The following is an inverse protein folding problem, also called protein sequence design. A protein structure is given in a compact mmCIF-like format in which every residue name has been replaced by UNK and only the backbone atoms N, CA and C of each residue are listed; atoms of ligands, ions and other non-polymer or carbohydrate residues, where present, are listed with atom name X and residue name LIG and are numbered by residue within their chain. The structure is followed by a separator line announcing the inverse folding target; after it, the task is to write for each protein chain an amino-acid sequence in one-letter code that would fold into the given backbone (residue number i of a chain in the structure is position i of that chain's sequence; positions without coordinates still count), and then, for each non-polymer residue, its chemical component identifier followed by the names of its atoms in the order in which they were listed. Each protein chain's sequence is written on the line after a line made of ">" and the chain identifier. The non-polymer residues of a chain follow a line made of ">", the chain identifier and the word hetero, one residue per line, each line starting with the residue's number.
data_IF_305481605363
#
_entry.id   IF_305481605363
#
_cell.length_a   1.000
_cell.length_b   1.000
_cell.length_c   1.000
_cell.angle_alpha   90.00
_cell.angle_beta   90.00
_cell.angle_gamma   90.00
#
_symmetry.space_group_name_H-M   'P 1'
#
loop_
_entity.id
_entity.type
_entity.pdbx_description
1 polymer ?
#
# COMPACT_ATOMS: atom_id res chain seq x y z
N UNK A 1 1.67 3.60 -24.78
CA UNK A 1 2.26 4.43 -24.49
C UNK A 1 2.25 4.02 -22.82
N UNK A 2 3.33 3.72 -22.21
CA UNK A 2 3.24 3.12 -20.45
C UNK A 2 2.78 5.20 -20.10
N UNK A 3 1.66 4.22 -18.71
CA UNK A 3 1.23 5.60 -18.03
C UNK A 3 2.79 6.29 -17.25
N UNK A 4 2.93 7.21 -17.36
CA UNK A 4 3.69 7.49 -16.35
C UNK A 4 3.63 7.12 -14.71
N UNK A 5 4.23 6.69 -13.96
CA UNK A 5 3.91 6.62 -12.40
C UNK A 5 3.09 7.67 -11.30
N UNK A 6 3.99 9.30 -11.91
CA UNK A 6 2.78 10.31 -11.67
C UNK A 6 1.08 10.38 -11.67
N UNK A 7 1.26 10.13 -13.30
CA UNK A 7 -0.23 9.89 -13.81
C UNK A 7 -1.07 8.78 -13.05
N UNK A 8 -0.29 7.74 -12.84
CA UNK A 8 -1.05 6.29 -12.08
C UNK A 8 -1.29 6.95 -10.57
N UNK A 9 -0.49 7.37 -10.45
CA UNK A 9 -0.27 7.68 -8.40
C UNK A 9 -1.71 8.69 -8.27
N UNK A 10 -2.03 9.91 -9.54
CA UNK A 10 -2.84 11.04 -9.14
C UNK A 10 -3.98 10.26 -9.82
N UNK A 11 -4.44 9.28 -10.53
CA UNK A 11 -5.49 9.31 -10.70
C UNK A 11 -5.81 7.69 -9.62
N UNK A 12 -5.60 7.65 -9.00
CA UNK A 12 -5.65 6.47 -7.83
C UNK A 12 -6.18 7.28 -7.02
N UNK A 13 -5.33 8.52 -6.99
CA UNK A 13 -5.96 9.94 -5.42
C UNK A 13 -7.27 10.25 -5.60
N UNK A 14 -7.75 10.29 -7.22
CA UNK A 14 -8.80 10.87 -7.46
C UNK A 14 -9.60 10.13 -7.26
N UNK A 15 -9.74 8.49 -7.32
CA UNK A 15 -10.44 7.62 -7.50
C UNK A 15 -10.73 7.36 -5.43
N UNK A 16 -9.89 7.67 -5.09
CA UNK A 16 -9.73 6.98 -3.46
C UNK A 16 -9.67 8.46 -2.48
N UNK A 17 -10.16 9.35 -3.13
CA UNK A 17 -9.82 10.71 -2.49
C UNK A 17 -11.09 11.53 -1.98
N UNK A 18 -11.35 12.50 -1.41
CA UNK A 18 -12.24 13.04 -0.24
C UNK A 18 -14.23 13.01 -1.38
N UNK A 19 -14.53 12.83 -0.61
CA UNK A 19 -16.11 12.49 -1.42
C UNK A 19 -16.44 11.41 -2.38
N UNK A 20 -15.44 10.54 -2.15
CA UNK A 20 -15.83 9.01 -2.31
C UNK A 20 -16.24 8.20 -1.64
N UNK A 21 -16.46 7.00 -1.29
CA UNK A 21 -16.87 6.42 -0.98
C UNK A 21 -15.44 5.18 0.05
N UNK A 22 -16.05 4.75 0.90
CA UNK A 22 -14.52 4.03 1.71
C UNK A 22 -14.35 2.73 0.76
N UNK A 23 -12.93 2.64 0.87
CA UNK A 23 -12.58 1.82 0.04
C UNK A 23 -11.64 0.84 0.62
N UNK A 24 -11.93 -0.42 0.63
CA UNK A 24 -10.87 -1.84 1.12
C UNK A 24 -9.90 -1.67 -0.59
N UNK A 25 -8.83 -2.15 -0.09
CA UNK A 25 -7.95 -2.45 -1.06
C UNK A 25 -7.34 -3.96 -0.66
N UNK A 26 -7.46 -5.04 -0.81
CA UNK A 26 -6.58 -6.21 -0.87
C UNK A 26 -5.51 -6.43 -1.40
N UNK A 27 -4.45 -6.78 -1.41
CA UNK A 27 -3.41 -7.29 -2.09
C UNK A 27 -2.98 -8.93 -1.71
N UNK A 28 -3.17 -9.31 -2.30
CA UNK A 28 -2.58 -10.69 -2.09
C UNK A 28 -0.90 -11.34 -2.12
N UNK A 29 -0.49 -11.76 -2.07
CA UNK A 29 0.95 -12.43 -2.01
C UNK A 29 2.37 -11.62 -2.24
N UNK A 30 2.03 -10.68 -1.29
CA UNK A 30 2.96 -8.86 -1.27
C UNK A 30 4.75 -9.13 -1.23
N UNK A 31 4.74 -10.11 -0.26
CA UNK A 31 5.99 -10.89 -0.94
C UNK A 31 6.95 -11.09 -2.05
N UNK A 32 6.09 -11.45 -3.02
CA UNK A 32 6.18 -11.42 -4.19
C UNK A 32 5.97 -10.16 -5.11
N UNK A 33 5.62 -8.82 -4.37
CA UNK A 33 5.55 -8.06 -5.25
C UNK A 33 6.82 -7.25 -5.91
N UNK A 34 6.56 -6.33 -6.86
CA UNK A 34 7.95 -5.53 -7.45
C UNK A 34 8.18 -4.32 -6.54
N UNK A 35 9.20 -3.77 -6.84
CA UNK A 35 10.02 -2.48 -6.32
C UNK A 35 8.29 -1.29 -6.66
N UNK A 36 7.80 -1.78 -7.57
CA UNK A 36 7.11 -0.44 -7.82
C UNK A 36 5.72 -0.51 -7.14
N UNK A 37 5.10 -1.79 -6.98
CA UNK A 37 3.95 -1.97 -6.09
C UNK A 37 3.74 -1.73 -4.61
N UNK A 38 5.45 -2.23 -4.61
CA UNK A 38 5.62 -1.93 -2.61
C UNK A 38 6.00 -0.35 -3.00
N UNK A 39 6.51 0.35 -3.31
CA UNK A 39 6.09 1.64 -3.18
C UNK A 39 4.93 2.21 -3.87
N UNK A 40 3.99 1.70 -4.06
CA UNK A 40 2.32 2.29 -4.49
C UNK A 40 1.93 1.92 -3.31
N UNK A 41 2.09 0.28 -2.45
CA UNK A 41 1.56 0.47 -0.74
C UNK A 41 2.16 1.14 0.04
N UNK A 42 3.21 1.64 -0.31
CA UNK A 42 3.86 2.23 0.49
C UNK A 42 3.52 4.02 0.66
N UNK A 43 3.30 4.66 -0.66
CA UNK A 43 2.23 5.63 -0.69
C UNK A 43 0.48 5.66 -0.34
N UNK A 44 0.39 4.97 -0.67
CA UNK A 44 -1.13 4.80 -0.31
C UNK A 44 -1.33 4.50 1.24
N UNK A 45 -0.25 3.65 2.16
CA UNK A 45 -0.29 3.13 3.24
C UNK A 45 -0.07 4.76 3.98
N UNK A 46 0.60 5.53 3.78
CA UNK A 46 0.76 6.70 4.65
C UNK A 46 -0.62 7.87 4.42
N UNK A 47 -1.52 7.24 3.30
CA UNK A 47 -2.14 8.59 3.44
C UNK A 47 -3.70 7.48 3.36
N UNK A 48 -3.44 6.50 3.79
CA UNK A 48 -5.12 5.89 4.13
C UNK A 48 -6.22 6.42 4.46
N UNK A 49 -5.46 6.94 6.39
CA UNK A 49 -6.58 7.12 7.31
C UNK A 49 -7.12 8.47 6.53
N UNK A 50 -6.26 9.95 5.44
CA UNK A 50 -7.04 10.48 4.85
C UNK A 50 -8.09 10.11 3.57
N UNK A 51 -7.99 9.17 3.10
CA UNK A 51 -8.09 8.51 2.15
C UNK A 51 -9.55 7.78 2.16
N UNK A 52 -9.89 7.65 3.57
CA UNK A 52 -11.01 6.29 4.04
C UNK A 52 -10.81 4.93 3.24
N UNK A 53 -9.55 4.80 2.95
CA UNK A 53 -8.92 3.77 2.79
C UNK A 53 -8.37 2.62 3.54
N UNK A 54 -9.20 1.45 3.90
CA UNK A 54 -8.42 0.22 4.70
C UNK A 54 -7.61 -0.75 3.40
N UNK A 55 -6.14 -0.86 3.70
CA UNK A 55 -5.21 -1.80 2.93
C UNK A 55 -5.27 -2.79 3.95
N UNK A 56 -5.25 -4.18 3.30
CA UNK A 56 -5.23 -5.36 3.65
C UNK A 56 -3.98 -6.27 2.98
N UNK A 57 -3.14 -6.61 3.33
CA UNK A 57 -1.92 -7.29 3.01
C UNK A 57 -2.02 -8.74 3.60
N UNK A 58 -1.55 -9.73 2.48
CA UNK A 58 -1.53 -10.67 2.92
C UNK A 58 -0.03 -11.37 2.06
N UNK A 59 0.92 -12.11 3.13
CA UNK A 59 2.25 -11.93 3.11
C UNK A 59 2.31 -13.65 3.84
N UNK A 60 3.73 -14.61 3.26
CA UNK A 60 4.11 -15.53 3.48
C UNK A 60 5.68 -15.29 4.22
N UNK A 61 5.68 -14.54 5.54
CA UNK A 61 6.41 -14.59 6.95
C UNK A 61 7.46 -15.04 6.79
N UNK A 62 7.78 -16.84 5.89
CA UNK A 62 8.78 -17.28 5.61
C UNK A 62 9.29 -17.04 4.49
N UNK A 63 9.39 -16.39 3.60
CA UNK A 63 9.77 -15.73 2.79
C UNK A 63 9.94 -13.75 2.50
N UNK A 64 10.01 -13.76 3.93
CA UNK A 64 10.78 -12.37 4.52
C UNK A 64 11.57 -11.91 4.55
N UNK A 65 12.43 -12.61 4.15
CA UNK A 65 14.28 -12.10 5.17
C UNK A 65 14.26 -10.60 5.87
N UNK A 66 15.61 -10.75 6.28
CA UNK A 66 15.79 -9.49 6.86
C UNK A 66 15.70 -8.17 6.07
N UNK A 67 16.54 -8.45 5.10
CA UNK A 67 17.02 -7.19 3.64
C UNK A 67 15.57 -7.08 2.94
N UNK A 68 14.81 -7.73 3.17
CA UNK A 68 13.48 -7.84 2.00
C UNK A 68 12.77 -6.42 1.94
N UNK A 69 12.65 -5.60 1.03
CA UNK A 69 12.02 -4.15 0.67
C UNK A 69 10.59 -3.88 1.58
N UNK A 70 9.81 -5.15 1.42
CA UNK A 70 8.43 -4.89 2.25
C UNK A 70 8.52 -4.44 4.00
N UNK A 71 9.79 -4.98 4.57
CA UNK A 71 10.39 -4.45 5.99
C UNK A 71 10.15 -3.03 6.07
N UNK A 72 10.72 -2.35 5.05
CA UNK A 72 10.47 -1.19 4.84
C UNK A 72 9.53 -0.21 4.72
N UNK A 73 8.83 -0.56 3.71
CA UNK A 73 7.59 -0.22 3.00
C UNK A 73 6.95 -0.52 5.16
N UNK A 74 6.68 -1.42 5.56
CA UNK A 74 5.97 -1.80 6.61
C UNK A 74 6.33 -1.19 8.05
N UNK A 75 7.77 -0.44 7.81
CA UNK A 75 7.84 0.51 9.20
C UNK A 75 7.89 2.15 8.71
N UNK A 76 7.53 2.25 7.60
CA UNK A 76 7.23 3.47 7.34
C UNK A 76 5.95 4.02 6.82
N UNK A 77 4.72 3.21 7.99
CA UNK A 77 3.73 2.82 7.94
C UNK A 77 3.34 4.02 8.97
N UNK A 78 1.81 4.79 9.21
CA UNK A 78 1.96 5.89 10.28
C UNK A 78 1.54 4.57 10.96
N UNK A 79 1.76 4.39 12.36
CA UNK A 79 1.77 3.79 13.65
C UNK A 79 -0.37 4.26 14.14
N UNK A 80 -0.72 5.61 13.75
CA UNK A 80 -1.91 6.05 13.80
C UNK A 80 -3.19 5.42 13.01
N UNK A 81 -2.51 4.70 11.92
CA UNK A 81 -3.27 3.62 11.46
C UNK A 81 -3.17 2.44 11.89
N UNK A 82 -4.13 1.67 12.42
CA UNK A 82 -4.19 0.30 13.15
C UNK A 82 -3.71 -0.69 12.53
N UNK A 83 -2.53 -0.64 12.07
CA UNK A 83 -1.58 -1.94 11.69
C UNK A 83 -1.79 -2.80 12.48
N UNK A 84 -2.35 -4.24 12.11
CA UNK A 84 -2.06 -5.62 12.51
C UNK A 84 -1.59 -6.28 12.07
N UNK A 85 -0.66 -7.16 12.21
CA UNK A 85 -0.23 -8.44 11.50
C UNK A 85 -1.25 -9.37 11.73
N UNK A 86 -1.74 -10.59 11.89
CA UNK A 86 -2.52 -11.65 12.47
C UNK A 86 -1.40 -12.65 12.55
#
# INVERSE_FOLDING_TARGET
>A
MALSRETIFATLLDDLGPGRRPTILVLEDVHWADEATLDLLKFLGRRAHRLRLLVIVTVRDDEIGPAHPLRSVLGDLPRAGRTRTI
#
